data_IF_311862443730
#
_entry.id   IF_311862443730
#
_cell.length_a   1.000
_cell.length_b   1.000
_cell.length_c   1.000
_cell.angle_alpha   90.00
_cell.angle_beta   90.00
_cell.angle_gamma   90.00
#
_symmetry.space_group_name_H-M   'P 1'
#
loop_
_entity.id
_entity.type
_entity.pdbx_description
1 polymer ?
#
# COMPACT_ATOMS: atom_id res chain seq x y z
N UNK A 1 -22.84 2.13 -12.06
CA UNK A 1 -23.16 3.16 -11.95
C UNK A 1 -21.97 3.93 -12.02
N UNK A 2 -22.47 5.76 -12.48
CA UNK A 2 -21.33 6.90 -12.28
C UNK A 2 -20.43 6.66 -11.47
N UNK A 3 -21.48 6.97 -9.80
CA UNK A 3 -20.31 7.16 -8.59
C UNK A 3 -19.48 5.70 -8.94
N UNK A 4 -19.86 4.24 -9.48
CA UNK A 4 -19.01 3.37 -8.90
C UNK A 4 -17.75 3.52 -9.96
N UNK A 5 -17.62 4.14 -11.48
CA UNK A 5 -17.08 4.88 -12.20
C UNK A 5 -16.01 5.49 -11.89
N UNK A 6 -16.82 6.59 -10.63
CA UNK A 6 -15.94 7.99 -10.15
C UNK A 6 -15.08 7.18 -9.13
N UNK A 7 -15.23 6.28 -8.50
CA UNK A 7 -14.42 5.86 -7.12
C UNK A 7 -13.76 4.36 -7.53
N UNK A 8 -13.45 4.05 -8.48
CA UNK A 8 -12.88 2.86 -8.78
C UNK A 8 -11.43 3.22 -10.25
N UNK A 9 -10.65 2.51 -10.01
CA UNK A 9 -9.62 1.89 -10.66
C UNK A 9 -9.79 1.20 -11.73
N UNK A 10 -10.19 2.28 -13.17
CA UNK A 10 -10.71 1.31 -14.06
C UNK A 10 -9.48 -0.05 -14.76
N UNK A 11 -8.90 -0.18 -14.56
CA UNK A 11 -7.97 -1.24 -15.04
C UNK A 11 -7.77 -2.40 -13.61
N UNK A 12 -8.02 -2.09 -12.57
CA UNK A 12 -7.99 -3.19 -11.50
C UNK A 12 -9.08 -3.00 -10.37
N UNK A 13 -10.39 -2.18 -10.74
CA UNK A 13 -10.95 -2.17 -10.01
C UNK A 13 -11.02 -1.94 -8.41
N UNK A 14 -9.63 -1.92 -8.10
CA UNK A 14 -9.51 -1.13 -6.78
C UNK A 14 -11.11 0.39 -6.33
N UNK A 15 -10.57 0.55 -5.31
CA UNK A 15 -11.11 1.90 -5.11
C UNK A 15 -10.16 3.06 -5.15
N UNK A 16 -10.04 4.51 -5.97
CA UNK A 16 -9.35 5.15 -6.47
C UNK A 16 -9.08 6.08 -5.24
N UNK A 17 -8.10 7.40 -5.54
CA UNK A 17 -7.48 8.29 -4.43
C UNK A 17 -8.39 9.38 -3.87
N UNK A 18 -9.69 9.53 -4.70
CA UNK A 18 -10.48 10.19 -4.28
C UNK A 18 -11.37 9.08 -3.04
N UNK A 19 -11.37 7.91 -3.38
CA UNK A 19 -12.44 7.20 -2.54
C UNK A 19 -11.80 7.12 -1.31
N UNK A 20 -10.03 7.05 -1.26
CA UNK A 20 -9.55 7.09 0.04
C UNK A 20 -10.02 8.38 0.86
N UNK A 21 -9.59 9.65 0.24
CA UNK A 21 -9.92 10.80 0.59
C UNK A 21 -11.17 11.16 1.48
N UNK A 22 -12.61 10.25 0.63
CA UNK A 22 -13.93 10.57 1.32
C UNK A 22 -13.78 9.22 2.58
N UNK A 23 -13.22 8.29 2.28
CA UNK A 23 -12.88 7.30 3.50
C UNK A 23 -12.78 7.77 4.88
N UNK A 24 -11.68 8.25 4.56
CA UNK A 24 -10.80 9.15 5.80
C UNK A 24 -11.55 10.31 6.55
N UNK A 25 -12.01 11.22 5.39
CA UNK A 25 -13.17 12.01 5.90
C UNK A 25 -14.49 12.03 7.24
N UNK A 26 -14.93 10.39 6.24
CA UNK A 26 -15.79 9.59 6.92
C UNK A 26 -15.52 9.29 8.59
N UNK A 27 -14.50 8.78 8.19
CA UNK A 27 -13.28 8.06 9.44
C UNK A 27 -13.12 9.18 10.82
N UNK A 28 -12.67 10.44 10.43
CA UNK A 28 -12.80 11.55 11.00
C UNK A 28 -14.35 11.71 11.63
N UNK A 29 -15.03 12.28 10.94
CA UNK A 29 -16.43 12.63 11.10
C UNK A 29 -17.17 11.80 12.24
N UNK A 30 -17.47 10.78 11.69
CA UNK A 30 -18.82 9.73 12.11
C UNK A 30 -17.97 8.31 12.76
N UNK A 31 -16.59 7.85 12.83
CA UNK A 31 -16.36 6.76 13.17
C UNK A 31 -16.02 7.74 15.34
N UNK A 32 -16.47 5.99 15.64
CA UNK A 32 -16.51 6.24 17.14
C UNK A 32 -15.26 5.55 17.41
N UNK A 33 -14.51 5.05 16.13
CA UNK A 33 -13.21 3.94 16.31
C UNK A 33 -12.14 5.14 16.22
N UNK A 34 -11.41 5.09 16.97
CA UNK A 34 -10.41 5.73 16.70
C UNK A 34 -8.92 5.36 16.52
N UNK A 35 -9.13 4.02 15.83
CA UNK A 35 -7.87 3.26 16.06
C UNK A 35 -7.94 2.97 14.05
N UNK A 36 -7.03 3.21 13.41
CA UNK A 36 -6.57 3.41 11.87
C UNK A 36 -5.26 2.97 11.65
N UNK A 37 -4.85 1.91 11.30
CA UNK A 37 -3.41 2.00 10.56
C UNK A 37 -3.81 1.90 8.84
N UNK A 38 -3.29 2.21 8.37
CA UNK A 38 -2.79 2.94 6.80
C UNK A 38 -1.70 2.50 6.37
N UNK A 39 -1.69 1.66 5.31
CA UNK A 39 -0.22 0.94 4.51
C UNK A 39 -0.45 1.80 3.35
N UNK A 40 1.13 1.84 2.98
CA UNK A 40 1.63 1.71 1.49
C UNK A 40 2.17 0.99 1.22
N UNK A 41 1.94 0.22 -0.07
CA UNK A 41 2.46 -0.70 -0.71
C UNK A 41 3.38 -0.37 -2.32
N UNK A 42 4.13 -0.70 -2.76
CA UNK A 42 4.32 -0.49 -3.95
C UNK A 42 4.96 -2.17 -4.47
N UNK A 43 4.54 -2.38 -5.74
CA UNK A 43 5.69 -3.79 -6.07
C UNK A 43 6.72 -3.26 -6.88
N UNK A 44 7.90 -4.33 -6.27
CA UNK A 44 8.73 -3.96 -6.34
C UNK A 44 9.47 -4.37 -7.58
N UNK A 45 10.51 -3.62 -8.29
CA UNK A 45 10.68 -3.73 -9.38
C UNK A 45 9.53 -3.75 -10.80
N UNK A 46 8.85 -2.81 -10.55
CA UNK A 46 7.38 -2.74 -12.01
C UNK A 46 7.79 -2.28 -12.80
N UNK A 47 8.88 -1.12 -13.01
CA UNK A 47 9.69 -1.26 -14.15
C UNK A 47 9.95 -1.92 -15.08
N UNK A 48 11.10 -2.74 -14.40
CA UNK A 48 11.53 -3.69 -14.72
C UNK A 48 11.05 -5.38 -15.12
N UNK A 49 9.49 -4.89 -14.50
CA UNK A 49 8.49 -6.19 -15.40
C UNK A 49 7.99 -5.58 -16.19
N UNK A 50 8.01 -4.42 -16.28
CA UNK A 50 7.35 -3.93 -17.53
C UNK A 50 8.23 -3.65 -19.01
N UNK A 51 9.48 -3.57 -18.88
CA UNK A 51 10.71 -3.26 -19.22
C UNK A 51 11.18 -5.04 -20.54
N UNK A 52 10.99 -6.07 -19.83
CA UNK A 52 11.48 -7.49 -20.02
C UNK A 52 10.10 -7.70 -20.10
N UNK A 53 8.45 -7.82 -19.56
CA UNK A 53 7.50 -8.64 -20.25
C UNK A 53 6.37 -8.01 -20.84
N UNK A 54 6.67 -6.34 -21.45
CA UNK A 54 5.83 -5.82 -21.91
C UNK A 54 5.10 -5.27 -20.90
N UNK A 55 4.08 -4.00 -21.14
CA UNK A 55 3.06 -3.23 -20.44
C UNK A 55 1.74 -4.12 -20.00
N UNK A 56 1.35 -4.81 -20.52
CA UNK A 56 0.08 -5.93 -21.04
C UNK A 56 0.20 -6.72 -19.84
N UNK A 57 2.14 -7.35 -20.30
CA UNK A 57 1.87 -8.07 -18.70
C UNK A 57 1.91 -7.20 -17.45
N UNK A 58 2.78 -6.22 -17.54
CA UNK A 58 2.48 -5.41 -16.09
C UNK A 58 1.04 -5.04 -15.59
N UNK A 59 -0.08 -5.20 -16.52
CA UNK A 59 -1.50 -5.14 -16.64
C UNK A 59 -2.25 -6.03 -15.67
N UNK A 60 -1.81 -7.16 -16.01
CA UNK A 60 -1.82 -8.27 -15.74
C UNK A 60 -1.39 -8.68 -14.05
N UNK A 61 -0.14 -8.28 -14.02
CA UNK A 61 0.88 -8.10 -12.85
C UNK A 61 -0.15 -7.48 -11.44
N UNK A 62 -0.82 -6.26 -12.07
CA UNK A 62 -1.97 -5.23 -11.30
C UNK A 62 -2.76 -5.86 -10.96
N UNK A 63 -3.61 -6.14 -11.86
CA UNK A 63 -4.86 -6.90 -11.94
C UNK A 63 -4.55 -8.08 -10.84
N UNK A 64 -3.78 -9.20 -10.59
CA UNK A 64 -3.34 -10.52 -9.78
C UNK A 64 -3.62 -9.92 -8.68
N UNK A 65 -2.25 -9.34 -8.83
CA UNK A 65 -1.78 -8.50 -6.93
C UNK A 65 -3.13 -8.21 -6.24
N UNK A 66 -4.26 -6.79 -7.36
CA UNK A 66 -4.92 -6.23 -6.66
C UNK A 66 -6.20 -7.81 -6.37
N UNK A 67 -6.05 -8.80 -6.58
CA UNK A 67 -7.21 -10.02 -6.63
C UNK A 67 -6.74 -10.69 -5.02
N UNK A 68 -5.59 -10.51 -5.03
CA UNK A 68 -4.21 -11.29 -3.83
C UNK A 68 -4.82 -10.50 -2.44
N UNK A 69 -4.18 -9.09 -2.82
CA UNK A 69 -4.95 -8.11 -1.75
C UNK A 69 -6.53 -8.31 -1.15
N UNK A 70 -7.35 -8.34 -2.29
CA UNK A 70 -8.50 -8.29 -1.75
C UNK A 70 -9.02 -9.57 -1.02
N UNK A 71 -8.22 -10.46 -1.24
CA UNK A 71 -8.60 -11.75 -0.66
C UNK A 71 -8.15 -11.75 0.73
N UNK A 72 -7.04 -10.95 1.02
CA UNK A 72 -6.84 -10.70 2.52
C UNK A 72 -7.20 -9.52 3.22
N UNK A 73 -7.82 -8.37 2.52
CA UNK A 73 -8.40 -7.08 3.26
C UNK A 73 -9.43 -6.80 3.39
N UNK A 74 -10.35 -7.82 2.00
CA UNK A 74 -11.67 -6.58 1.27
C UNK A 74 -11.71 -5.85 0.52
N UNK A 75 -12.24 -6.11 -0.58
CA UNK A 75 -12.75 -5.13 -1.55
C UNK A 75 -12.56 -3.10 -0.63
N UNK A 76 -13.70 -3.09 0.37
CA UNK A 76 -13.81 -1.73 1.03
C UNK A 76 -12.48 -1.13 1.73
N UNK A 77 -11.21 -1.89 1.28
CA UNK A 77 -10.28 -1.09 2.29
C UNK A 77 -9.02 -1.12 1.43
N UNK A 78 -9.48 -1.57 0.15
CA UNK A 78 -7.79 -1.45 -0.55
C UNK A 78 -8.08 -0.45 -1.66
N UNK A 79 -7.22 0.35 -1.99
CA UNK A 79 -7.15 1.64 -2.79
C UNK A 79 -6.12 1.40 -3.98
N UNK A 80 -6.20 1.87 -4.88
CA UNK A 80 -4.65 2.07 -5.97
C UNK A 80 -4.73 3.44 -6.02
N UNK A 81 -3.42 3.88 -5.91
CA UNK A 81 -3.25 5.11 -5.58
C UNK A 81 -2.01 5.68 -6.38
N UNK A 82 -1.41 5.05 -7.47
CA UNK A 82 -0.59 5.73 -7.90
C UNK A 82 0.05 3.95 -9.35
N UNK A 83 0.41 4.56 -9.89
CA UNK A 83 0.98 3.03 -11.42
C UNK A 83 0.89 1.69 -10.44
N UNK A 84 1.87 1.37 -9.76
CA UNK A 84 1.95 0.59 -8.90
C UNK A 84 1.47 0.71 -7.42
N UNK A 85 1.35 1.59 -7.25
CA UNK A 85 1.17 1.42 -5.89
C UNK A 85 -0.15 1.36 -5.66
N UNK A 86 -0.32 0.91 -3.90
CA UNK A 86 -1.57 0.76 -3.08
C UNK A 86 -1.75 1.49 -1.76
N UNK A 87 -2.67 1.48 -1.47
CA UNK A 87 -2.66 2.07 0.17
C UNK A 87 -3.77 1.49 0.43
N UNK A 88 -3.58 0.47 2.01
CA UNK A 88 -5.04 -0.22 2.62
C UNK A 88 -5.11 0.45 3.33
N UNK A 89 -6.29 0.47 4.21
CA UNK A 89 -6.82 0.93 5.45
C UNK A 89 -7.87 -0.20 6.41
N UNK A 90 -7.05 -0.11 8.00
CA UNK A 90 -7.15 -1.34 8.62
C UNK A 90 -7.72 -0.53 9.97
N UNK A 91 -8.97 -0.93 10.06
CA UNK A 91 -9.66 -0.04 11.63
C UNK A 91 -10.14 -1.32 12.24
N UNK A 92 -9.25 -0.84 13.78
CA UNK A 92 -9.59 -1.31 15.13
C UNK A 92 -8.34 -2.20 15.06
N UNK A 93 -7.43 -2.08 14.38
CA UNK A 93 -5.72 -2.76 15.08
C UNK A 93 -4.97 -1.85 15.48
N UNK A 94 -3.61 -2.62 16.14
CA UNK A 94 -2.53 -1.97 16.59
C UNK A 94 -1.55 -2.20 15.43
N UNK A 95 -0.46 -1.18 15.62
CA UNK A 95 0.12 -1.39 14.65
C UNK A 95 0.93 -2.72 14.38
N UNK A 96 0.85 -3.54 15.29
CA UNK A 96 1.67 -4.83 15.55
C UNK A 96 0.43 -5.96 14.97
N UNK A 97 -0.45 -5.48 14.97
CA UNK A 97 -1.63 -6.41 14.35
C UNK A 97 -1.78 -5.71 12.92
N UNK A 98 -1.89 -4.81 12.63
CA UNK A 98 -0.97 -4.10 11.00
C UNK A 98 -0.15 -4.91 10.80
N UNK A 99 0.86 -4.80 11.16
CA UNK A 99 2.56 -5.72 10.75
C UNK A 99 2.40 -6.68 10.27
N UNK A 100 1.23 -7.98 11.12
CA UNK A 100 1.15 -9.32 10.87
C UNK A 100 0.18 -9.36 9.51
N UNK A 101 -0.52 -8.24 9.17
CA UNK A 101 -1.28 -8.33 7.98
C UNK A 101 -0.63 -7.83 6.66
N UNK A 102 -0.02 -6.85 7.30
CA UNK A 102 1.03 -6.76 6.24
C UNK A 102 2.12 -8.16 5.96
N UNK A 103 2.55 -8.41 6.31
CA UNK A 103 3.57 -9.63 6.17
C UNK A 103 2.82 -10.93 5.98
N UNK A 104 1.75 -11.08 6.22
CA UNK A 104 0.75 -12.03 5.45
C UNK A 104 0.60 -11.28 3.89
N UNK A 105 0.31 -10.49 3.40
CA UNK A 105 -0.10 -9.76 2.03
C UNK A 105 1.71 -10.08 1.48
N UNK A 106 3.07 -9.34 2.15
CA UNK A 106 4.25 -9.69 1.74
C UNK A 106 4.50 -11.36 1.17
N UNK A 107 4.14 -12.29 1.89
CA UNK A 107 4.50 -13.73 1.95
C UNK A 107 3.10 -14.18 0.25
N UNK A 108 2.05 -13.95 0.60
CA UNK A 108 1.47 -14.68 0.03
C UNK A 108 2.07 -13.99 -1.66
N UNK A 109 1.91 -12.70 -1.59
CA UNK A 109 2.52 -12.20 -3.27
C UNK A 109 3.94 -12.68 -3.72
N UNK A 110 4.90 -12.67 -2.55
CA UNK A 110 5.90 -13.52 -2.99
C UNK A 110 5.77 -14.72 -3.50
N UNK A 111 5.10 -15.59 -2.81
CA UNK A 111 5.28 -17.29 -3.27
C UNK A 111 3.69 -17.03 -4.08
N UNK A 112 3.33 -16.40 -4.47
CA UNK A 112 2.29 -16.30 -5.65
C UNK A 112 2.93 -16.91 -7.22
N UNK A 113 2.52 -17.74 -8.19
CA UNK A 113 2.81 -18.20 -8.80
C UNK A 113 2.22 -16.97 -10.44
N UNK A 114 2.82 -16.25 -10.60
CA UNK A 114 2.42 -15.03 -11.54
C UNK A 114 2.54 -15.62 -12.70
N UNK A 115 1.48 -16.24 -13.51
CA UNK A 115 1.63 -17.62 -14.80
C UNK A 115 0.74 -16.77 -15.51
N UNK A 116 1.39 -16.10 -16.87
CA UNK A 116 0.31 -15.75 -17.90
C UNK A 116 0.65 -16.08 -19.17
N UNK A 117 0.04 -17.50 -20.14
CA UNK A 117 0.47 -17.85 -20.93
C UNK A 117 1.34 -18.76 -20.72
N UNK A 118 2.72 -18.15 -21.75
CA UNK A 118 4.13 -18.91 -21.47
C UNK A 118 4.96 -18.09 -20.33
N UNK A 119 4.76 -17.32 -20.01
CA UNK A 119 5.42 -16.16 -19.10
C UNK A 119 4.98 -16.07 -17.51
N UNK A 120 5.97 -16.44 -16.77
CA UNK A 120 6.44 -16.07 -15.13
C UNK A 120 6.77 -15.68 -14.53
N UNK A 121 6.55 -14.86 -14.10
CA UNK A 121 7.03 -13.25 -13.66
C UNK A 121 7.28 -13.53 -11.66
N UNK A 122 8.17 -13.15 -11.07
CA UNK A 122 8.36 -13.12 -9.85
C UNK A 122 8.35 -12.05 -9.56
N UNK A 123 7.04 -11.75 -8.58
CA UNK A 123 6.88 -10.20 -8.06
C UNK A 123 6.76 -9.96 -6.34
N UNK A 124 7.42 -9.27 -5.75
CA UNK A 124 7.38 -9.14 -4.25
C UNK A 124 7.21 -7.42 -4.19
N UNK A 125 6.73 -7.42 -2.82
CA UNK A 125 6.06 -5.87 -2.34
C UNK A 125 7.18 -5.35 -1.35
N UNK A 126 6.98 -4.63 -1.59
CA UNK A 126 7.46 -3.73 -0.19
C UNK A 126 6.26 -2.68 0.81
N UNK A 127 6.54 -2.74 1.56
CA UNK A 127 5.48 -1.90 2.57
C UNK A 127 5.55 -1.33 3.69
N UNK A 128 5.36 0.14 4.21
CA UNK A 128 5.15 0.85 4.83
C UNK A 128 3.89 0.97 5.68
N UNK A 129 3.98 1.37 7.18
CA UNK A 129 2.35 1.07 7.53
C UNK A 129 2.87 1.69 8.98
N UNK A 130 1.80 2.77 9.21
CA UNK A 130 1.55 3.61 10.26
C UNK A 130 0.54 3.37 10.90
N UNK A 131 0.07 3.93 12.15
CA UNK A 131 -1.23 3.91 13.09
C UNK A 131 -1.57 5.45 13.03
N UNK A 132 -2.91 5.50 13.13
CA UNK A 132 -2.96 7.29 13.14
C UNK A 132 -3.21 7.70 14.54
N UNK A 133 -2.77 8.80 15.33
CA UNK A 133 -3.31 9.43 16.23
C UNK A 133 -3.84 10.65 15.87
N UNK A 134 -4.61 10.79 17.10
CA UNK A 134 -5.84 12.17 16.73
C UNK A 134 -5.03 13.41 16.64
N UNK A 135 -5.42 13.99 15.27
CA UNK A 135 -5.29 15.27 14.93
C UNK A 135 -4.27 14.79 13.99
N UNK A 136 -3.76 13.83 13.09
CA UNK A 136 -3.35 13.52 11.94
C UNK A 136 -4.40 13.74 10.85
N UNK A 137 -3.60 14.15 10.00
CA UNK A 137 -4.83 14.18 8.76
C UNK A 137 -4.11 13.25 7.81
N UNK A 138 -4.79 12.87 6.46
CA UNK A 138 -4.59 11.41 5.37
C UNK A 138 -3.25 12.15 5.09
N UNK A 139 -2.91 13.60 4.42
CA UNK A 139 -1.46 13.66 3.94
C UNK A 139 -0.52 13.03 4.72
N UNK A 140 -0.41 13.21 6.35
CA UNK A 140 0.76 12.79 7.89
C UNK A 140 0.94 11.73 7.48
N UNK A 141 -0.28 10.63 7.64
CA UNK A 141 -0.31 8.88 7.55
C UNK A 141 0.30 8.70 6.06
N UNK A 142 0.01 9.05 4.98
CA UNK A 142 0.55 8.63 3.71
C UNK A 142 2.08 9.02 3.91
N UNK A 143 2.63 10.43 4.26
CA UNK A 143 4.19 10.44 4.55
C UNK A 143 4.81 9.61 5.22
N UNK A 144 4.16 9.58 6.69
CA UNK A 144 4.51 8.61 7.37
C UNK A 144 5.09 6.78 7.38
N UNK A 145 4.01 6.17 6.32
CA UNK A 145 3.99 5.16 5.67
C UNK A 145 4.57 5.03 4.58
N UNK A 146 4.79 6.39 3.95
CA UNK A 146 6.02 6.43 2.86
C UNK A 146 7.32 6.35 3.23
N UNK A 147 7.35 7.06 4.50
CA UNK A 147 8.70 6.89 4.64
C UNK A 147 9.57 5.67 5.24
N UNK A 148 8.34 4.86 5.72
CA UNK A 148 8.56 3.48 5.77
C UNK A 148 8.74 2.53 4.64
N UNK A 149 8.24 2.70 3.69
CA UNK A 149 7.99 2.09 2.51
C UNK A 149 9.51 2.31 1.79
N UNK A 150 10.27 3.56 2.08
CA UNK A 150 11.38 3.99 1.10
C UNK A 150 12.46 3.18 2.05
N UNK A 151 12.21 3.42 3.08
CA UNK A 151 13.20 2.41 3.88
C UNK A 151 13.40 0.61 3.87
N UNK A 152 11.82 0.26 3.44
CA UNK A 152 11.89 -1.12 3.61
C UNK A 152 12.85 -1.16 1.74
N UNK A 153 12.27 -0.52 0.68
CA UNK A 153 13.24 -0.44 -0.44
C UNK A 153 14.47 -0.31 -0.36
N UNK A 154 15.23 0.60 0.49
CA UNK A 154 16.29 0.66 0.36
C UNK A 154 17.38 -0.28 1.51
N UNK A 155 16.31 -0.93 2.18
CA UNK A 155 16.69 -2.46 3.05
C UNK A 155 16.71 -3.24 2.54
N UNK A 156 16.34 -3.50 1.17
CA UNK A 156 16.24 -4.78 -0.07
C UNK A 156 15.61 -5.15 -0.31
N UNK A 157 14.13 -4.52 0.08
CA UNK A 157 12.63 -4.82 -0.81
C UNK A 157 12.09 -6.33 0.16
N UNK A 158 11.26 -6.36 -0.89
CA UNK A 158 10.47 -7.44 -0.18
C UNK A 158 10.28 -7.60 1.46
N UNK A 159 9.32 -6.45 1.52
CA UNK A 159 9.37 -6.31 3.84
C UNK A 159 8.96 -5.24 4.28
N UNK A 160 8.31 -5.82 4.90
CA UNK A 160 7.38 -4.77 6.04
C UNK A 160 8.18 -4.03 7.04
N UNK A 161 7.87 -2.44 7.05
CA UNK A 161 8.56 -1.58 7.72
C UNK A 161 7.36 -0.63 8.64
N UNK A 162 7.48 -0.68 10.02
CA UNK A 162 6.52 0.06 10.70
C UNK A 162 6.93 1.50 11.15
N UNK A 163 6.07 2.61 10.61
CA UNK A 163 6.54 4.01 11.67
C UNK A 163 5.99 3.75 13.14
N UNK A 164 7.26 3.73 13.83
CA UNK A 164 6.42 4.27 15.45
C UNK A 164 6.60 5.50 15.74
N UNK A 165 5.73 6.13 16.28
CA UNK A 165 5.92 7.32 16.70
C UNK A 165 6.65 7.53 17.44
N UNK A 166 7.57 9.09 18.00
CA UNK A 166 8.46 9.26 18.74
C UNK A 166 9.86 8.74 19.15
N UNK A 167 9.83 7.94 17.57
CA UNK A 167 11.29 7.29 17.39
C UNK A 167 12.46 8.21 16.77
N UNK A 168 13.00 8.84 17.40
CA UNK A 168 14.00 9.63 16.86
C UNK A 168 15.10 8.65 16.72
N UNK A 169 15.07 8.92 15.12
CA UNK A 169 15.99 8.08 14.72
C UNK A 169 16.86 9.04 13.60
N UNK A 170 18.05 9.22 14.22
CA UNK A 170 19.38 10.37 13.65
C UNK A 170 19.30 10.34 12.35
N UNK A 171 19.28 9.25 11.60
CA UNK A 171 19.26 8.99 10.53
C UNK A 171 18.28 9.41 9.70
N UNK A 172 16.97 9.90 10.05
CA UNK A 172 15.76 10.44 9.42
C UNK A 172 15.99 12.03 9.17
N UNK A 173 16.70 12.80 9.88
CA UNK A 173 17.07 14.00 9.95
C UNK A 173 17.66 14.66 8.56
N UNK A 174 18.98 13.57 8.39
CA UNK A 174 19.84 14.00 7.76
C UNK A 174 19.11 13.20 6.04
N UNK A 175 18.07 12.49 6.07
CA UNK A 175 17.52 11.97 4.35
C UNK A 175 16.33 13.36 4.08
N UNK A 176 16.05 14.13 4.88
CA UNK A 176 15.15 15.14 4.61
C UNK A 176 15.78 16.61 4.31
N UNK A 177 17.44 16.50 4.57
CA UNK A 177 18.32 17.50 3.66
C UNK A 177 18.87 17.37 2.49
N UNK A 178 19.25 16.12 1.65
CA UNK A 178 19.36 15.20 0.79
C UNK A 178 18.57 15.71 -0.50
N UNK A 179 17.31 15.78 0.03
CA UNK A 179 16.39 15.98 -1.06
C UNK A 179 15.92 16.97 -1.37
N UNK A 180 16.29 18.74 -0.72
CA UNK A 180 16.04 19.74 -1.69
C UNK A 180 16.87 20.42 -2.53
#
# INVERSE_FOLDING_TARGET
SLLYLASRDPLTGAHNRLSLTTSFQHFERFSDQTSLCLLVIDLDFFKSINDQFGHDTGDKVLIETTRLFTQVVGDNNLYRIGGEEFCVTLFDQSLEQAGRVCEHLRAIVSQHLFAFREKRVQVTISIGVCEYQAGDQLNDLLKFADMELYRAKKAGRNQVRLFRHGSTNPTMVNQQTENV
#
